data_IF_722382142698
#
_entry.id   IF_722382142698
#
_cell.length_a   1.000
_cell.length_b   1.000
_cell.length_c   1.000
_cell.angle_alpha   90.00
_cell.angle_beta   90.00
_cell.angle_gamma   90.00
#
_symmetry.space_group_name_H-M   'P 1'
#
loop_
_entity.id
_entity.type
_entity.pdbx_description
1 polymer ?
#
# COMPACT_ATOMS: atom_id res chain seq x y z
N UNK A 1 50.57 20.28 31.01
CA UNK A 1 49.33 20.36 30.82
C UNK A 1 48.81 18.59 30.16
N UNK A 2 48.10 18.48 31.29
CA UNK A 2 47.39 17.20 30.95
C UNK A 2 46.00 16.90 30.13
N UNK A 3 45.77 16.30 29.31
CA UNK A 3 44.48 16.42 28.96
C UNK A 3 43.11 15.88 29.92
N UNK A 4 41.91 16.48 30.66
CA UNK A 4 41.20 15.84 31.13
C UNK A 4 40.58 14.88 30.50
N UNK A 5 41.01 13.50 30.91
CA UNK A 5 39.78 12.31 30.46
C UNK A 5 38.27 12.21 30.09
N UNK A 6 37.79 12.37 29.13
CA UNK A 6 37.04 12.19 29.08
C UNK A 6 36.18 10.93 29.24
N UNK A 7 34.92 11.53 30.23
CA UNK A 7 34.10 10.52 31.12
C UNK A 7 33.19 10.02 30.10
N UNK A 8 33.63 8.72 29.84
CA UNK A 8 32.64 7.82 29.30
C UNK A 8 31.40 7.66 30.31
N UNK A 9 30.49 8.34 29.81
CA UNK A 9 29.07 7.81 30.06
C UNK A 9 28.37 6.37 29.88
N UNK A 10 28.71 5.48 30.48
CA UNK A 10 28.12 4.61 30.14
C UNK A 10 26.46 4.37 30.72
N UNK A 11 25.99 4.30 29.46
CA UNK A 11 24.20 4.32 29.11
C UNK A 11 23.97 2.79 29.84
N UNK A 12 24.22 2.39 30.61
CA UNK A 12 23.23 1.21 31.34
C UNK A 12 22.12 1.43 31.20
N UNK A 13 21.34 0.69 30.33
CA UNK A 13 19.50 0.75 30.17
C UNK A 13 19.30 -0.13 32.17
N UNK A 14 18.80 0.34 32.30
CA UNK A 14 17.88 -0.60 33.50
C UNK A 14 17.62 -2.08 32.96
N UNK A 15 17.86 -3.02 33.66
CA UNK A 15 17.50 -4.53 33.42
C UNK A 15 15.68 -4.48 33.00
N UNK A 16 15.41 -3.76 34.02
CA UNK A 16 13.31 -3.49 33.34
C UNK A 16 12.93 -2.71 32.55
N UNK A 17 13.97 -2.12 31.58
CA UNK A 17 13.55 -1.79 30.79
C UNK A 17 14.47 -1.68 29.67
N UNK A 18 15.23 -3.04 29.45
CA UNK A 18 15.98 -3.69 28.42
C UNK A 18 14.79 -4.10 27.74
N UNK A 19 14.60 -3.55 26.00
CA UNK A 19 14.08 -4.30 25.20
C UNK A 19 14.08 -5.53 24.71
N UNK A 20 13.03 -6.43 24.61
CA UNK A 20 13.20 -7.95 24.32
C UNK A 20 13.88 -7.64 22.55
N UNK A 21 14.88 -8.88 22.45
CA UNK A 21 15.69 -9.23 21.07
C UNK A 21 13.97 -9.52 20.21
N UNK A 22 14.10 -8.54 19.06
CA UNK A 22 13.28 -8.84 18.04
C UNK A 22 13.55 -9.83 17.03
N UNK A 23 15.10 -9.74 17.20
CA UNK A 23 15.46 -11.05 16.07
C UNK A 23 16.10 -12.05 16.97
N UNK A 24 15.98 -13.39 16.89
CA UNK A 24 16.30 -13.95 18.16
C UNK A 24 17.51 -15.21 17.13
N UNK A 25 18.27 -15.84 17.49
CA UNK A 25 18.91 -16.66 17.31
C UNK A 25 20.53 -15.96 16.63
N UNK A 26 20.58 -14.46 16.97
CA UNK A 26 21.70 -14.14 16.87
C UNK A 26 22.56 -13.90 15.33
N UNK A 27 21.33 -13.93 14.22
CA UNK A 27 21.44 -13.99 12.72
C UNK A 27 22.29 -13.51 11.60
N UNK A 28 23.17 -13.47 11.22
CA UNK A 28 24.20 -12.82 10.33
C UNK A 28 23.50 -12.03 9.08
N UNK A 29 23.77 -10.97 8.89
CA UNK A 29 23.05 -10.20 7.89
C UNK A 29 22.90 -11.14 6.54
N UNK A 30 24.03 -12.11 5.87
CA UNK A 30 23.99 -13.21 5.02
C UNK A 30 22.67 -14.20 5.24
N UNK A 31 22.69 -14.69 6.50
CA UNK A 31 21.46 -15.44 6.78
C UNK A 31 19.77 -14.85 6.26
N UNK A 32 19.87 -13.83 6.52
CA UNK A 32 18.29 -13.01 6.26
C UNK A 32 18.50 -12.70 4.69
N UNK A 33 19.15 -12.23 4.19
CA UNK A 33 19.39 -11.90 2.63
C UNK A 33 18.97 -13.07 2.07
N UNK A 34 19.74 -14.66 2.63
CA UNK A 34 19.37 -15.97 2.06
C UNK A 34 18.54 -16.15 2.14
N UNK A 35 17.20 -16.49 3.32
CA UNK A 35 15.92 -16.62 3.88
C UNK A 35 14.90 -15.63 2.81
N UNK A 36 15.34 -14.49 2.97
CA UNK A 36 14.23 -13.83 1.96
C UNK A 36 14.12 -13.92 0.39
N UNK A 37 15.14 -13.68 0.14
CA UNK A 37 15.31 -14.07 -1.41
C UNK A 37 15.32 -15.12 -1.67
N UNK A 38 15.89 -16.19 -1.04
CA UNK A 38 15.36 -17.76 -1.06
C UNK A 38 13.82 -18.21 -1.78
N UNK A 39 12.70 -17.05 -0.76
CA UNK A 39 11.55 -17.47 -1.68
C UNK A 39 11.05 -17.10 -2.87
N UNK A 40 12.02 -15.76 -3.05
CA UNK A 40 11.83 -15.04 -5.01
C UNK A 40 12.66 -16.05 -5.94
N UNK A 41 14.13 -16.83 -5.08
CA UNK A 41 14.92 -17.62 -6.51
C UNK A 41 14.25 -19.30 -6.09
N UNK A 42 13.30 -19.69 -5.07
CA UNK A 42 13.17 -20.82 -5.02
C UNK A 42 11.78 -21.60 -6.01
N UNK A 43 11.82 -22.53 -5.92
CA UNK A 43 10.43 -23.12 -6.75
C UNK A 43 9.50 -22.61 -5.89
N UNK A 44 8.22 -22.37 -7.00
CA UNK A 44 6.75 -21.92 -6.37
C UNK A 44 6.05 -23.24 -5.62
N UNK A 45 6.04 -23.48 -4.43
CA UNK A 45 5.53 -24.85 -3.30
C UNK A 45 3.86 -24.83 -4.24
N UNK A 46 3.78 -26.47 -4.05
CA UNK A 46 2.73 -26.75 -4.76
C UNK A 46 0.72 -25.96 -4.37
N UNK A 47 1.35 -25.54 -2.73
CA UNK A 47 0.14 -24.79 -2.58
C UNK A 47 -0.54 -23.85 -2.88
N UNK A 48 0.72 -22.92 -3.25
CA UNK A 48 1.04 -21.54 -3.62
C UNK A 48 -0.16 -21.82 -5.36
N UNK A 49 0.53 -22.83 -5.84
CA UNK A 49 -0.35 -22.58 -7.55
C UNK A 49 -1.83 -23.12 -7.08
N UNK A 50 -2.19 -23.96 -6.31
CA UNK A 50 -3.56 -23.69 -5.82
C UNK A 50 -4.47 -22.78 -5.48
N UNK A 51 -3.99 -22.10 -4.28
CA UNK A 51 -4.23 -20.57 -4.11
C UNK A 51 -4.14 -19.72 -5.41
N UNK A 52 -3.23 -19.59 -5.67
CA UNK A 52 -3.09 -18.66 -7.04
C UNK A 52 -4.52 -18.94 -8.18
N UNK A 53 -4.43 -20.32 -8.57
CA UNK A 53 -5.51 -21.01 -9.06
C UNK A 53 -6.94 -20.23 -8.70
N UNK A 54 -7.25 -20.70 -7.52
CA UNK A 54 -8.43 -20.24 -7.19
C UNK A 54 -8.69 -18.70 -6.73
N UNK A 55 -8.14 -18.26 -6.66
CA UNK A 55 -8.14 -16.71 -6.58
C UNK A 55 -7.83 -15.63 -7.67
N UNK A 56 -7.48 -16.42 -8.89
CA UNK A 56 -7.25 -16.13 -10.04
C UNK A 56 -8.74 -16.66 -10.58
N UNK A 57 -9.38 -17.63 -10.55
CA UNK A 57 -10.81 -18.16 -10.86
C UNK A 57 -11.79 -17.12 -10.19
N UNK A 58 -11.91 -16.66 -9.23
CA UNK A 58 -12.51 -15.80 -8.45
C UNK A 58 -12.44 -14.19 -8.84
N UNK A 59 -11.48 -13.97 -9.50
CA UNK A 59 -11.60 -12.70 -10.17
C UNK A 59 -12.17 -12.24 -11.63
N UNK A 60 -11.58 -13.66 -12.22
CA UNK A 60 -12.75 -13.98 -13.63
C UNK A 60 -13.69 -13.58 -13.49
N UNK A 61 -14.12 -14.43 -12.44
CA UNK A 61 -15.69 -14.35 -11.80
C UNK A 61 -16.14 -13.03 -11.77
N UNK A 62 -15.39 -12.30 -10.48
CA UNK A 62 -15.49 -10.72 -10.20
C UNK A 62 -16.03 -9.82 -12.11
N UNK A 63 -14.57 -9.79 -13.01
CA UNK A 63 -14.53 -9.23 -13.89
C UNK A 63 -15.99 -9.32 -14.87
N UNK A 64 -15.93 -10.74 -15.14
CA UNK A 64 -17.35 -11.34 -15.64
C UNK A 64 -18.59 -10.71 -15.21
N UNK A 65 -18.78 -10.54 -13.74
CA UNK A 65 -19.76 -9.90 -13.26
C UNK A 65 -20.35 -8.52 -13.05
N UNK A 66 -18.80 -8.00 -13.49
CA UNK A 66 -18.45 -5.91 -13.76
C UNK A 66 -18.76 -6.18 -14.86
N UNK A 67 -18.69 -7.05 -16.07
CA UNK A 67 -19.11 -6.91 -17.07
C UNK A 67 -20.73 -7.11 -17.53
N UNK A 68 -21.24 -8.14 -16.61
CA UNK A 68 -22.67 -8.13 -16.92
C UNK A 68 -23.18 -6.82 -16.36
N UNK A 69 -23.09 -6.50 -14.83
CA UNK A 69 -23.48 -5.05 -14.75
C UNK A 69 -23.43 -3.96 -15.34
N UNK A 70 -22.16 -3.75 -16.59
CA UNK A 70 -22.55 -2.78 -17.59
C UNK A 70 -23.26 -3.25 -18.25
N UNK A 71 -23.42 -3.80 -18.93
CA UNK A 71 -24.85 -4.69 -19.71
C UNK A 71 -25.87 -4.34 -19.49
N UNK A 72 -26.41 -4.65 -18.08
CA UNK A 72 -28.05 -4.83 -17.51
C UNK A 72 -28.11 -3.84 -16.70
N UNK A 73 -27.36 -3.35 -16.31
CA UNK A 73 -27.28 -1.56 -15.53
C UNK A 73 -26.92 -1.80 -14.02
N UNK A 74 -27.17 -0.94 -13.07
CA UNK A 74 -26.84 -1.03 -11.53
C UNK A 74 -28.42 -1.51 -10.84
N UNK A 75 -29.38 -1.60 -11.75
CA UNK A 75 -30.31 -2.32 -11.03
C UNK A 75 -30.50 -4.10 -10.45
N UNK A 76 -29.25 -4.53 -11.02
CA UNK A 76 -28.97 -5.99 -10.68
C UNK A 76 -28.42 -6.14 -9.28
N UNK A 77 -27.68 -5.08 -8.72
CA UNK A 77 -28.20 -5.55 -6.88
C UNK A 77 -29.32 -5.33 -6.39
N UNK A 78 -30.20 -5.19 -6.66
CA UNK A 78 -31.75 -5.04 -5.67
C UNK A 78 -31.87 -3.97 -5.33
N UNK A 79 -31.18 -3.19 -5.50
CA UNK A 79 -31.30 -1.90 -4.47
C UNK A 79 -32.21 -0.68 -4.76
N UNK A 80 -32.81 -0.65 -3.80
CA UNK A 80 -34.63 -0.29 -3.58
C UNK A 80 -34.68 1.03 -3.30
N UNK A 81 -35.74 1.73 -3.73
CA UNK A 81 -35.81 3.29 -3.36
C UNK A 81 -36.65 3.29 -1.67
N UNK A 82 -36.27 3.19 -0.35
CA UNK A 82 -35.07 4.92 -0.45
C UNK A 82 -33.32 4.32 -0.46
N UNK A 83 -33.76 2.90 0.02
CA UNK A 83 -31.90 2.63 0.60
C UNK A 83 -31.33 2.43 -1.43
N UNK A 84 -30.97 3.41 -1.59
CA UNK A 84 -29.98 3.84 -2.95
C UNK A 84 -28.52 2.77 -2.99
N UNK A 85 -28.15 2.67 -1.62
CA UNK A 85 -26.59 2.32 -1.18
C UNK A 85 -26.51 0.92 -0.36
N UNK A 86 -26.22 0.02 -1.12
CA UNK A 86 -25.67 -1.37 -0.23
C UNK A 86 -24.67 -1.83 -0.25
N UNK A 87 -24.13 -3.04 -0.57
CA UNK A 87 -23.05 -3.91 -0.26
C UNK A 87 -21.86 -3.07 -1.28
N UNK A 88 -21.93 -2.27 -2.39
CA UNK A 88 -21.09 -1.78 -3.04
C UNK A 88 -20.27 -0.01 -2.38
N UNK A 89 -21.24 0.30 -1.73
CA UNK A 89 -20.18 1.22 -0.62
C UNK A 89 -19.93 0.68 0.40
N UNK A 90 -20.75 -0.30 1.16
CA UNK A 90 -20.07 -0.89 2.30
C UNK A 90 -19.26 -2.06 2.30
N UNK A 91 -18.61 -2.78 1.02
CA UNK A 91 -17.35 -3.08 0.26
C UNK A 91 -16.28 -1.86 0.40
N UNK A 92 -16.60 -0.98 -0.48
CA UNK A 92 -15.37 0.68 -0.36
C UNK A 92 -15.20 0.68 0.73
N UNK A 93 -15.99 1.63 1.41
CA UNK A 93 -15.57 1.14 3.14
C UNK A 93 -14.49 0.42 3.55
N UNK A 94 -15.30 -1.00 3.63
CA UNK A 94 -14.49 -1.60 4.29
C UNK A 94 -12.72 -2.20 3.81
N UNK A 95 -12.97 -2.18 2.30
CA UNK A 95 -11.18 -2.61 1.63
C UNK A 95 -10.56 -0.81 1.58
N UNK A 96 -11.15 0.55 1.73
CA UNK A 96 -10.18 1.63 2.49
C UNK A 96 -9.96 1.03 3.35
N UNK A 97 -10.71 0.90 4.72
CA UNK A 97 -10.37 0.47 5.80
C UNK A 97 -9.27 -0.46 5.83
N UNK A 98 -9.13 -1.27 5.40
CA UNK A 98 -8.55 -2.71 5.43
C UNK A 98 -7.09 -1.90 4.83
N UNK A 99 -6.71 -0.97 3.87
CA UNK A 99 -5.65 -0.43 3.12
C UNK A 99 -4.85 0.46 4.85
N UNK A 100 -5.83 1.22 5.70
CA UNK A 100 -5.22 1.80 6.44
C UNK A 100 -4.13 1.04 7.47
N UNK A 101 -4.90 0.09 7.84
CA UNK A 101 -4.39 -0.74 9.06
C UNK A 101 -2.66 -0.47 8.24
N UNK A 102 -2.12 -1.08 6.94
CA UNK A 102 -1.02 -1.16 6.38
C UNK A 102 0.02 0.38 6.34
N UNK A 103 -0.41 1.53 5.68
CA UNK A 103 -0.10 2.96 5.97
C UNK A 103 0.33 3.44 7.45
N UNK A 104 -0.45 2.86 8.05
CA UNK A 104 -0.12 3.38 9.73
C UNK A 104 1.36 2.48 10.00
N UNK A 105 1.32 0.73 9.60
CA UNK A 105 2.53 0.53 10.57
C UNK A 105 3.76 0.74 9.54
N UNK A 106 3.61 1.05 8.89
CA UNK A 106 5.02 1.71 7.48
C UNK A 106 5.45 3.10 7.90
N UNK A 107 3.94 4.15 8.08
CA UNK A 107 4.45 5.48 8.29
C UNK A 107 4.35 6.01 9.87
N UNK A 108 3.49 5.46 10.59
CA UNK A 108 3.19 5.90 12.00
C UNK A 108 4.17 5.67 13.21
N UNK A 109 4.46 4.37 12.81
CA UNK A 109 5.14 3.45 13.80
C UNK A 109 6.89 3.48 13.67
N UNK A 110 7.33 4.05 12.07
CA UNK A 110 8.37 4.61 11.69
C UNK A 110 8.44 6.51 12.64
N UNK A 111 7.56 6.68 12.64
CA UNK A 111 7.31 8.72 13.02
C UNK A 111 7.79 8.40 14.58
N UNK A 112 7.31 7.52 15.38
CA UNK A 112 7.51 6.94 16.61
C UNK A 112 8.69 5.92 16.70
N UNK A 113 9.36 5.48 15.91
CA UNK A 113 10.58 5.02 15.97
C UNK A 113 10.26 3.57 16.66
N UNK A 114 9.21 2.98 16.14
CA UNK A 114 9.04 1.78 16.68
C UNK A 114 9.53 0.54 15.84
N UNK A 115 11.07 0.09 16.61
CA UNK A 115 11.79 -1.08 15.30
C UNK A 115 11.25 -2.45 15.04
N UNK A 116 10.16 -2.53 15.72
CA UNK A 116 9.39 -4.01 15.34
C UNK A 116 8.73 -4.36 14.19
N UNK A 117 8.44 -2.95 13.37
CA UNK A 117 7.54 -3.28 12.37
C UNK A 117 8.09 -3.24 11.07
N UNK A 118 9.77 -3.23 11.19
CA UNK A 118 10.53 -3.58 10.42
C UNK A 118 10.62 -5.43 9.76
N UNK A 119 10.07 -5.89 10.23
CA UNK A 119 9.69 -7.52 9.20
C UNK A 119 8.07 -7.37 9.20
N UNK A 120 7.58 -6.43 9.32
CA UNK A 120 6.33 -6.76 8.68
C UNK A 120 5.78 -5.20 7.33
N UNK A 121 6.40 -4.23 7.41
CA UNK A 121 6.59 -3.23 6.60
C UNK A 121 5.81 -3.40 4.84
N UNK A 122 6.89 -3.96 4.59
CA UNK A 122 6.93 -4.50 3.01
C UNK A 122 5.36 -5.47 2.78
N UNK A 123 5.04 -6.03 3.72
CA UNK A 123 3.58 -7.02 3.73
C UNK A 123 2.52 -5.90 3.75
N UNK A 124 2.66 -5.07 5.18
CA UNK A 124 1.91 -4.43 5.54
C UNK A 124 1.27 -3.68 3.99
N UNK A 125 2.58 -3.12 3.50
CA UNK A 125 2.39 -1.98 2.25
C UNK A 125 2.09 -2.34 1.24
N UNK A 126 1.58 -3.44 1.04
CA UNK A 126 1.70 -3.91 -0.26
C UNK A 126 -0.07 -4.65 0.14
N UNK A 127 -0.26 -5.21 1.15
CA UNK A 127 -1.85 -5.36 1.60
C UNK A 127 -2.69 -3.62 1.22
N UNK A 128 -1.87 -2.79 1.46
CA UNK A 128 -2.43 -1.13 1.38
C UNK A 128 -2.63 -1.06 -0.40
N UNK A 129 -1.71 -1.59 -0.65
CA UNK A 129 -1.92 -0.59 -2.50
C UNK A 129 -3.07 -2.29 -3.17
N UNK A 130 -3.29 -3.09 -2.59
CA UNK A 130 -4.01 -3.99 -3.18
C UNK A 130 -5.37 -3.61 -2.87
N UNK A 131 -5.74 -3.85 -1.17
CA UNK A 131 -7.10 -2.91 -0.78
C UNK A 131 -7.44 -1.97 -1.34
N UNK A 132 -6.65 -1.19 -1.87
CA UNK A 132 -6.93 0.21 -2.23
C UNK A 132 -7.34 0.25 -3.71
N UNK A 133 -6.80 -0.67 -4.76
CA UNK A 133 -6.78 -0.94 -5.94
C UNK A 133 -8.44 -1.69 -5.87
N UNK A 134 -8.73 -3.05 -4.44
CA UNK A 134 -9.83 -3.68 -4.44
C UNK A 134 -11.05 -2.53 -4.50
N UNK A 135 -10.89 -1.76 -3.23
CA UNK A 135 -12.04 -0.34 -2.82
C UNK A 135 -12.33 0.37 -4.32
N UNK A 136 -11.27 0.92 -5.07
CA UNK A 136 -11.35 2.04 -6.18
C UNK A 136 -12.11 1.19 -7.31
N UNK A 137 -12.36 -0.25 -7.26
CA UNK A 137 -13.42 -0.98 -7.90
C UNK A 137 -14.76 -0.17 -7.97
N UNK A 138 -15.20 0.23 -6.40
CA UNK A 138 -16.51 0.06 -6.31
C UNK A 138 -17.12 1.53 -6.49
N UNK A 139 -15.89 2.91 -6.37
CA UNK A 139 -16.68 4.01 -6.89
C UNK A 139 -16.80 3.79 -8.69
N UNK A 140 -16.51 3.19 -9.18
CA UNK A 140 -16.18 3.23 -10.54
C UNK A 140 -17.77 2.13 -10.75
N UNK A 141 -17.82 1.30 -10.56
CA UNK A 141 -18.98 0.34 -10.89
C UNK A 141 -20.01 0.55 -10.42
N UNK A 142 -20.22 1.36 -9.27
CA UNK A 142 -21.88 1.70 -8.36
C UNK A 142 -22.09 2.86 -8.89
N UNK A 143 -22.02 3.23 -10.71
CA UNK A 143 -22.64 4.91 -11.04
C UNK A 143 -23.22 4.04 -11.96
N UNK A 144 -24.40 4.41 -12.29
CA UNK A 144 -25.33 3.85 -13.37
C UNK A 144 -24.82 3.85 -14.72
N UNK A 145 -23.90 5.42 -14.72
CA UNK A 145 -23.21 5.45 -16.05
C UNK A 145 -21.43 5.61 -16.02
N UNK A 146 -20.78 4.27 -15.75
CA UNK A 146 -19.71 4.62 -15.47
C UNK A 146 -18.78 5.36 -17.10
N UNK A 147 -19.52 5.39 -17.71
CA UNK A 147 -18.35 5.90 -18.83
C UNK A 147 -18.27 7.12 -19.36
N UNK A 148 -18.95 8.08 -18.31
CA UNK A 148 -19.14 9.68 -17.66
C UNK A 148 -17.93 10.01 -16.35
N UNK A 149 -17.59 8.67 -16.05
CA UNK A 149 -16.54 8.90 -14.41
C UNK A 149 -15.43 10.35 -14.75
N UNK A 150 -15.18 9.96 -15.87
CA UNK A 150 -13.95 10.94 -16.28
C UNK A 150 -14.51 12.85 -16.30
N UNK A 151 -15.62 12.74 -16.42
CA UNK A 151 -15.92 14.08 -15.46
C UNK A 151 -16.18 14.32 -14.48
N UNK A 152 -15.44 13.33 -13.35
CA UNK A 152 -14.85 14.10 -11.96
C UNK A 152 -13.91 13.88 -11.53
N UNK A 153 -12.93 13.94 -12.78
CA UNK A 153 -11.72 14.94 -12.84
C UNK A 153 -11.89 16.30 -13.01
N UNK A 154 -11.61 17.28 -12.58
CA UNK A 154 -11.32 18.95 -12.47
C UNK A 154 -10.39 19.05 -14.33
N UNK A 155 -11.14 18.75 -15.69
CA UNK A 155 -9.93 18.59 -16.57
C UNK A 155 -11.06 20.00 -17.61
N UNK A 156 -10.49 20.73 -18.02
CA UNK A 156 -11.08 21.88 -18.97
C UNK A 156 -11.55 20.66 -19.86
N UNK A 157 -13.21 21.35 -20.35
CA UNK A 157 -14.36 20.73 -21.52
C UNK A 157 -14.39 21.98 -22.25
N UNK A 158 -15.05 21.87 -23.38
CA UNK A 158 -15.67 22.69 -24.56
C UNK A 158 -16.78 23.34 -24.31
N UNK A 159 -17.36 23.23 -22.64
CA UNK A 159 -18.02 23.63 -21.81
C UNK A 159 -18.45 24.81 -20.58
N UNK A 160 -16.69 24.27 -20.20
CA UNK A 160 -16.19 25.19 -19.04
C UNK A 160 -17.13 24.91 -18.28
N UNK A 161 -17.76 23.57 -17.97
CA UNK A 161 -18.40 23.08 -17.23
C UNK A 161 -17.20 22.22 -16.05
N UNK A 162 -17.38 22.46 -14.76
CA UNK A 162 -16.23 21.74 -13.31
C UNK A 162 -16.85 21.16 -12.59
N UNK A 163 -16.72 20.08 -11.95
CA UNK A 163 -17.50 19.52 -10.77
C UNK A 163 -17.83 20.01 -9.64
N UNK A 164 -18.52 19.63 -8.81
CA UNK A 164 -19.05 20.50 -7.61
C UNK A 164 -18.03 20.11 -6.69
N UNK A 165 -16.93 21.09 -6.15
CA UNK A 165 -16.25 21.19 -4.74
C UNK A 165 -16.91 20.56 -3.65
N UNK A 166 -18.39 20.24 -3.54
CA UNK A 166 -19.04 20.68 -2.41
C UNK A 166 -19.11 19.51 -1.85
N UNK A 167 -19.10 18.84 -3.14
CA UNK A 167 -19.91 17.01 -2.70
C UNK A 167 -18.71 15.96 -2.04
N UNK A 168 -18.38 15.61 -0.80
CA UNK A 168 -18.12 14.55 0.09
C UNK A 168 -17.67 13.37 -1.21
N UNK A 169 -18.29 12.85 -2.23
CA UNK A 169 -18.07 11.87 -3.16
C UNK A 169 -17.68 12.25 -4.06
N UNK A 170 -16.65 13.95 -4.54
CA UNK A 170 -15.84 14.32 -5.00
C UNK A 170 -14.65 14.24 -4.85
N UNK A 171 -14.43 14.74 -3.32
CA UNK A 171 -13.53 14.80 -2.16
C UNK A 171 -12.74 12.96 -2.27
N UNK A 172 -13.80 12.32 -2.29
CA UNK A 172 -13.13 10.29 -1.83
C UNK A 172 -12.10 10.39 -3.45
N UNK A 173 -12.32 10.98 -4.33
CA UNK A 173 -12.09 10.71 -6.04
C UNK A 173 -10.55 11.09 -5.55
N UNK A 174 -10.80 12.68 -5.01
CA UNK A 174 -8.66 12.70 -4.78
C UNK A 174 -8.38 11.96 -3.48
N UNK A 175 -9.17 12.17 -2.38
CA UNK A 175 -8.81 11.24 -1.44
C UNK A 175 -8.07 10.15 -1.49
N UNK A 176 -8.91 9.05 -2.08
CA UNK A 176 -8.50 7.69 -2.70
C UNK A 176 -7.29 7.48 -3.75
N UNK A 177 -7.32 8.38 -4.88
CA UNK A 177 -6.55 8.65 -6.10
C UNK A 177 -5.42 9.22 -4.70
N UNK A 178 -5.02 10.15 -4.29
CA UNK A 178 -3.70 10.85 -3.78
C UNK A 178 -3.14 9.22 -3.09
N UNK A 179 -4.26 9.19 -2.00
CA UNK A 179 -3.90 7.57 -0.99
C UNK A 179 -2.93 6.66 -2.25
N UNK A 180 -3.20 6.01 -3.06
CA UNK A 180 -3.22 5.22 -3.75
C UNK A 180 -1.44 5.38 -4.32
N UNK A 181 -1.34 6.71 -5.30
CA UNK A 181 -0.04 7.58 -5.48
C UNK A 181 1.01 7.40 -4.46
N UNK A 182 0.67 8.22 -3.62
CA UNK A 182 1.37 7.87 -1.91
C UNK A 182 2.15 6.95 -2.03
N UNK A 183 0.96 5.92 -1.38
CA UNK A 183 1.01 4.87 -1.14
C UNK A 183 1.86 3.72 -1.92
N UNK A 184 1.71 3.93 -3.34
CA UNK A 184 2.43 3.45 -4.58
C UNK A 184 3.70 3.63 -4.25
N UNK A 185 4.19 5.24 -4.34
CA UNK A 185 5.66 5.94 -4.34
C UNK A 185 6.16 5.75 -2.76
N UNK A 186 5.82 5.66 -1.96
CA UNK A 186 5.96 4.97 -0.78
C UNK A 186 6.76 3.58 -0.47
N UNK A 187 5.40 2.80 -1.09
CA UNK A 187 6.20 1.44 -0.70
C UNK A 187 7.33 1.21 -2.47
N UNK A 188 7.36 1.37 -3.14
CA UNK A 188 8.18 1.26 -3.94
C UNK A 188 9.53 2.19 -3.81
N UNK A 189 9.48 3.18 -3.04
CA UNK A 189 10.52 3.77 -2.44
C UNK A 189 11.85 3.08 -1.80
N UNK A 190 11.04 2.41 -0.64
CA UNK A 190 11.41 0.85 0.33
C UNK A 190 11.70 -0.03 -0.92
N UNK A 191 11.25 -0.71 -1.68
CA UNK A 191 11.65 -1.37 -2.22
C UNK A 191 12.80 -1.56 -3.07
N UNK A 192 13.30 0.00 -3.29
CA UNK A 192 14.73 0.34 -4.34
C UNK A 192 15.66 -0.41 -3.74
N UNK A 193 16.06 -0.35 -2.38
CA UNK A 193 17.38 -1.13 -1.86
C UNK A 193 17.55 -2.84 -2.29
N UNK A 194 15.91 -3.49 -1.93
CA UNK A 194 15.47 -4.76 -2.30
C UNK A 194 15.42 -5.32 -3.54
N UNK A 195 15.29 -4.82 -3.95
CA UNK A 195 15.05 -4.53 -5.97
C UNK A 195 16.97 -4.77 -6.56
N UNK A 196 17.15 -3.87 -5.78
CA UNK A 196 18.90 -4.39 -6.10
C UNK A 196 19.92 -5.24 -5.55
N UNK A 197 19.21 -5.39 -4.42
CA UNK A 197 19.52 -6.85 -3.85
C UNK A 197 19.22 -8.34 -4.47
N UNK A 198 18.32 -8.01 -5.21
CA UNK A 198 17.89 -9.19 -6.31
C UNK A 198 18.80 -9.29 -7.63
N UNK A 199 18.48 -8.20 -8.01
CA UNK A 199 19.74 -7.74 -9.32
C UNK A 199 20.76 -8.35 -9.37
N UNK A 200 21.45 -8.09 -7.84
CA UNK A 200 22.92 -8.54 -7.76
C UNK A 200 23.03 -10.00 -7.39
N UNK A 201 21.93 -10.63 -7.03
CA UNK A 201 21.82 -11.93 -6.49
C UNK A 201 21.62 -13.19 -7.64
N UNK A 202 20.74 -12.07 -8.38
CA UNK A 202 20.79 -13.17 -10.30
C UNK A 202 21.51 -13.10 -10.98
N UNK A 203 22.61 -12.03 -11.00
CA UNK A 203 24.20 -11.69 -11.25
C UNK A 203 24.41 -12.96 -10.99
N UNK A 204 25.05 -12.75 -9.69
CA UNK A 204 25.92 -14.02 -9.38
C UNK A 204 25.44 -15.24 -9.15
N UNK A 205 24.21 -15.62 -9.48
CA UNK A 205 23.52 -17.35 -9.67
C UNK A 205 23.27 -17.09 -11.78
N UNK A 206 23.95 -16.14 -12.16
CA UNK A 206 23.63 -16.09 -13.83
C UNK A 206 24.49 -17.46 -14.51
N UNK A 207 25.88 -17.58 -13.77
CA UNK A 207 27.07 -18.42 -13.78
C UNK A 207 26.46 -19.77 -13.68
N UNK A 208 25.19 -20.12 -13.01
CA UNK A 208 25.16 -21.56 -12.61
C UNK A 208 23.98 -22.12 -13.24
N UNK A 209 23.13 -20.85 -14.17
CA UNK A 209 22.46 -21.33 -15.08
C UNK A 209 22.62 -22.52 -16.32
N UNK A 210 22.40 -23.70 -16.33
CA UNK A 210 22.84 -23.97 -17.38
C UNK A 210 20.98 -24.44 -18.27
N UNK A 211 21.15 -24.07 -19.55
CA UNK A 211 19.40 -23.85 -20.29
C UNK A 211 19.80 -22.72 -21.12
N UNK A 212 19.24 -22.51 -22.57
CA UNK A 212 19.31 -21.24 -23.24
C UNK A 212 18.38 -20.43 -22.79
N UNK A 213 17.01 -21.48 -22.69
CA UNK A 213 15.62 -20.59 -22.29
C UNK A 213 15.66 -19.71 -20.68
N UNK A 214 16.45 -20.50 -19.87
CA UNK A 214 16.68 -20.51 -18.36
C UNK A 214 17.48 -19.01 -18.16
N UNK A 215 18.62 -19.30 -19.15
CA UNK A 215 19.76 -17.67 -19.13
C UNK A 215 18.57 -16.43 -20.10
N UNK A 216 17.77 -17.02 -21.16
CA UNK A 216 17.06 -16.09 -21.52
C UNK A 216 16.49 -15.28 -20.52
N UNK A 217 15.54 -15.59 -19.82
CA UNK A 217 14.52 -15.75 -18.38
C UNK A 217 15.36 -14.95 -17.14
N UNK A 218 16.19 -15.70 -17.01
CA UNK A 218 17.38 -14.58 -15.95
C UNK A 218 17.74 -13.28 -16.15
N UNK A 219 18.12 -12.90 -17.49
CA UNK A 219 18.67 -11.83 -18.19
C UNK A 219 17.26 -10.97 -18.59
N UNK A 220 16.61 -10.90 -18.40
CA UNK A 220 15.29 -10.43 -18.45
C UNK A 220 14.46 -10.40 -17.14
N UNK A 221 14.70 -10.95 -16.33
CA UNK A 221 14.69 -11.00 -14.65
C UNK A 221 15.85 -9.76 -14.11
N UNK A 222 16.81 -10.02 -14.44
CA UNK A 222 18.36 -8.94 -14.32
C UNK A 222 17.84 -7.81 -15.13
N UNK A 223 16.96 -7.65 -16.16
CA UNK A 223 16.89 -6.12 -16.85
C UNK A 223 15.72 -5.39 -16.23
N UNK A 224 14.65 -6.02 -15.62
CA UNK A 224 13.69 -5.30 -14.68
C UNK A 224 13.51 -5.19 -13.13
N UNK A 225 14.54 -6.37 -12.70
CA UNK A 225 15.07 -5.77 -11.22
C UNK A 225 16.14 -4.75 -11.39
N UNK A 226 17.09 -4.49 -12.46
CA UNK A 226 17.69 -3.65 -12.33
C UNK A 226 17.29 -2.38 -13.16
N UNK A 227 16.25 -2.42 -13.94
CA UNK A 227 15.66 -0.91 -14.37
C UNK A 227 14.81 -0.36 -13.18
N UNK A 228 13.86 -1.39 -11.96
CA UNK A 228 13.31 -0.59 -11.37
C UNK A 228 14.37 -0.46 -9.78
N UNK A 229 15.65 -0.88 -9.81
CA UNK A 229 16.38 -0.61 -8.69
C UNK A 229 17.19 1.19 -8.96
N UNK A 230 16.68 1.31 -10.50
CA UNK A 230 17.11 2.76 -10.20
C UNK A 230 18.38 3.38 -10.24
N UNK A 231 19.16 2.23 -10.53
CA UNK A 231 20.91 2.13 -10.61
C UNK A 231 21.29 2.53 -9.16
N UNK A 232 20.94 1.89 -7.96
CA UNK A 232 20.82 1.97 -7.21
C UNK A 232 22.48 1.09 -6.51
N UNK A 233 22.80 1.88 -6.04
CA UNK A 233 24.65 1.12 -5.53
C UNK A 233 24.89 1.32 -4.26
N UNK A 234 24.05 1.45 -3.40
CA UNK A 234 24.47 1.46 -1.92
C UNK A 234 25.21 2.30 -1.11
N UNK A 235 25.86 3.45 -2.17
CA UNK A 235 26.40 5.01 -1.65
C UNK A 235 25.96 5.74 -0.42
N UNK A 236 26.93 5.91 0.16
CA UNK A 236 26.28 7.05 1.52
C UNK A 236 25.40 7.84 1.11
N UNK A 237 25.53 8.50 -0.17
CA UNK A 237 25.13 9.64 -1.00
C UNK A 237 23.65 9.07 -0.92
N UNK A 238 23.20 7.90 -1.68
CA UNK A 238 21.96 7.25 -1.91
C UNK A 238 21.48 7.17 -0.01
N UNK A 239 22.27 6.68 0.54
CA UNK A 239 20.99 6.18 1.82
C UNK A 239 20.85 7.20 2.76
N UNK A 240 21.76 8.13 2.66
CA UNK A 240 21.28 9.68 3.44
C UNK A 240 19.95 10.42 2.82
N UNK A 241 20.04 10.21 1.32
CA UNK A 241 18.79 10.73 0.57
C UNK A 241 17.48 10.13 0.68
N UNK A 242 18.07 8.69 0.77
CA UNK A 242 16.74 7.27 0.58
C UNK A 242 16.05 7.85 2.49
N UNK A 243 16.90 8.06 3.63
CA UNK A 243 16.05 7.99 4.95
C UNK A 243 15.60 9.52 4.63
N UNK A 244 16.24 10.82 4.29
CA UNK A 244 15.13 11.93 4.57
C UNK A 244 14.04 11.92 3.65
N UNK A 245 14.15 11.05 2.26
CA UNK A 245 12.82 10.81 1.49
C UNK A 245 11.89 9.82 1.77
N UNK A 246 11.93 8.98 2.87
CA UNK A 246 11.16 7.92 3.44
C UNK A 246 10.56 8.88 4.74
N UNK A 247 11.46 9.28 5.40
CA UNK A 247 10.98 10.04 6.77
C UNK A 247 10.08 11.16 6.01
N UNK A 248 10.35 12.25 5.28
CA UNK A 248 9.35 13.03 4.51
C UNK A 248 7.78 12.38 3.80
N UNK A 249 7.82 11.27 3.30
CA UNK A 249 6.67 10.67 2.74
C UNK A 249 5.87 9.58 4.05
N UNK A 250 6.55 9.53 5.16
CA UNK A 250 6.27 8.94 6.08
C UNK A 250 4.98 9.99 7.24
N UNK A 251 5.91 10.84 7.12
CA UNK A 251 4.87 12.17 7.60
C UNK A 251 4.15 12.73 6.72
N UNK A 252 4.15 12.71 5.55
CA UNK A 252 2.77 13.15 4.57
C UNK A 252 1.86 12.27 4.84
N UNK A 253 2.35 10.71 4.78
CA UNK A 253 1.11 10.01 4.73
C UNK A 253 0.44 9.57 6.00
N UNK A 254 0.79 10.36 7.18
CA UNK A 254 0.26 10.30 8.13
C UNK A 254 -1.07 11.05 8.49
N UNK A 255 -1.02 12.34 7.94
CA UNK A 255 -2.04 13.17 7.79
C UNK A 255 -2.92 12.67 6.75
N UNK A 256 -2.66 12.13 5.58
CA UNK A 256 -2.91 11.36 4.36
C UNK A 256 -4.05 10.28 4.85
N UNK A 257 -3.29 9.33 5.72
CA UNK A 257 -4.14 8.11 6.14
C UNK A 257 -5.55 8.94 6.84
N UNK A 258 -5.25 10.04 8.27
CA UNK A 258 -6.00 10.10 8.87
C UNK A 258 -7.19 11.37 7.96
N UNK A 259 -6.80 11.69 6.77
CA UNK A 259 -8.12 12.74 5.90
C UNK A 259 -8.64 11.92 5.13
N UNK A 260 -7.82 10.94 4.30
CA UNK A 260 -8.57 9.73 3.91
C UNK A 260 -9.93 9.24 4.40
N UNK A 261 -9.75 8.54 5.73
CA UNK A 261 -10.76 7.97 5.48
C UNK A 261 -12.09 8.61 6.61
N UNK A 262 -11.21 10.08 7.18
CA UNK A 262 -12.20 10.58 7.57
C UNK A 262 -13.30 11.62 6.11
N UNK A 263 -12.91 11.79 4.79
CA UNK A 263 -13.26 11.91 4.11
C UNK A 263 -14.06 11.02 3.43
N UNK A 264 -13.99 9.94 4.03
CA UNK A 264 -14.87 8.56 2.92
C UNK A 264 -15.78 8.76 4.04
N UNK A 265 -15.85 8.91 5.67
CA UNK A 265 -17.33 9.83 6.64
C UNK A 265 -17.56 10.30 6.32
N UNK A 266 -17.26 11.25 5.47
CA UNK A 266 -18.09 12.94 5.32
C UNK A 266 -19.27 12.44 4.21
N UNK A 267 -19.02 11.25 3.72
CA UNK A 267 -20.19 10.78 2.66
C UNK A 267 -21.50 10.57 3.41
N UNK A 268 -21.44 9.78 4.69
CA UNK A 268 -22.22 9.63 5.77
C UNK A 268 -22.58 10.97 6.57
N UNK A 269 -21.68 11.15 7.32
CA UNK A 269 -21.51 12.42 8.01
C UNK A 269 -22.01 14.13 7.82
N UNK A 270 -22.17 14.25 6.72
CA UNK A 270 -22.69 15.54 6.17
C UNK A 270 -24.08 15.28 5.18
N UNK A 271 -24.66 14.21 5.25
CA UNK A 271 -26.08 14.00 5.27
C UNK A 271 -26.82 14.31 6.00
N UNK A 272 -27.66 14.60 5.79
CA UNK A 272 -29.64 14.84 6.82
C UNK A 272 -29.95 13.89 7.05
N UNK A 273 -29.53 12.26 7.02
CA UNK A 273 -30.32 11.06 7.72
C UNK A 273 -29.86 11.21 9.12
N UNK A 274 -31.23 11.04 9.65
CA UNK A 274 -31.17 10.32 10.92
C UNK A 274 -29.91 8.88 11.52
N UNK A 275 -29.30 9.49 12.29
CA UNK A 275 -28.28 7.98 12.54
C UNK A 275 -26.78 8.45 11.89
N UNK A 276 -27.03 9.15 10.61
CA UNK A 276 -25.58 9.50 9.87
C UNK A 276 -25.11 10.59 9.81
N UNK A 277 -26.03 12.05 10.07
CA UNK A 277 -25.60 13.05 10.55
C UNK A 277 -24.94 13.35 11.91
N UNK A 278 -23.66 13.23 12.40
CA UNK A 278 -23.12 13.06 13.34
C UNK A 278 -21.55 13.65 13.40
N UNK A 279 -21.10 14.31 14.20
CA UNK A 279 -19.95 14.92 13.89
C UNK A 279 -19.06 13.94 14.49
N UNK A 280 -19.00 12.65 15.09
CA UNK A 280 -18.25 12.11 15.89
C UNK A 280 -17.71 10.35 14.60
N UNK A 281 -18.35 11.05 13.23
CA UNK A 281 -18.51 9.40 12.65
C UNK A 281 -16.94 9.88 11.74
N UNK A 282 -16.06 11.16 11.73
CA UNK A 282 -14.01 11.27 10.89
C UNK A 282 -13.00 10.44 12.03
N UNK A 283 -13.75 10.79 13.35
CA UNK A 283 -12.33 9.64 14.05
C UNK A 283 -13.12 8.36 14.36
N UNK A 284 -13.87 8.29 14.32
CA UNK A 284 -14.64 6.67 14.88
C UNK A 284 -14.61 6.11 13.49
N UNK A 285 -14.35 6.23 12.09
CA UNK A 285 -14.20 5.41 11.16
C UNK A 285 -12.52 5.22 11.09
N UNK A 286 -12.07 6.03 11.43
CA UNK A 286 -10.57 5.88 11.43
C UNK A 286 -10.03 5.05 12.37
N UNK A 287 -10.63 5.37 13.62
CA UNK A 287 -10.09 3.74 14.68
C UNK A 287 -10.86 2.64 14.01
N UNK A 288 -11.84 2.61 13.16
CA UNK A 288 -12.31 1.12 13.03
C UNK A 288 -11.37 0.62 11.92
N UNK A 289 -10.61 1.67 11.13
CA UNK A 289 -10.03 1.01 10.03
C UNK A 289 -8.18 0.80 10.60
N UNK A 290 -8.56 1.04 11.66
CA UNK A 290 -6.97 0.63 12.72
C UNK A 290 -6.78 -0.90 13.30
#
# INVERSE_FOLDING_TARGET
MSEPAAQQVETHTPKELERPALVLNNRSFGWITDKVAGIVEGDMPGWWNIAFGVSFVLMLMCFGYIGYLFTTGVGVWGLNHPVAWGWAIVNFVFWIGIGHAGTLISAILFLLRQKWRTSINRTAEAMTIFAVICAGIFPGIHVGRMWFAWWLLPIPNANEIWPQFRSPLLWDVFAVSTYFTVSLLFWYMGLIPDLATIRDRLRIHSKKVTGAAAKLINRFKQFLYGLFAMGWTGSNRHWRNYEKAYLLLAGLSTPLVLSVHSIVSFDFAVSQLPGWHTTIFPPYFVAGAV
#
